data_IF_758566005052
#
_entry.id   IF_758566005052
#
_cell.length_a   1.000
_cell.length_b   1.000
_cell.length_c   1.000
_cell.angle_alpha   90.00
_cell.angle_beta   90.00
_cell.angle_gamma   90.00
#
_symmetry.space_group_name_H-M   'P 1'
#
loop_
_entity.id
_entity.type
_entity.pdbx_description
1 polymer ?
#
# COMPACT_ATOMS: atom_id res chain seq x y z
N UNK A 1 -8.08 -10.66 1.38
CA UNK A 1 -7.41 -11.03 -0.20
C UNK A 1 -9.00 -12.13 -0.92
N UNK A 2 -9.01 -12.89 -0.73
CA UNK A 2 -9.99 -13.85 -1.18
C UNK A 2 -11.26 -13.29 -1.79
N UNK A 3 -12.08 -12.76 -1.40
CA UNK A 3 -13.02 -11.76 -2.30
C UNK A 3 -12.61 -10.91 -3.09
N UNK A 4 -11.53 -10.31 -3.36
CA UNK A 4 -10.75 -9.80 -4.40
C UNK A 4 -10.38 -10.43 -6.00
N UNK A 5 -10.22 -11.99 -5.11
CA UNK A 5 -10.15 -12.75 -6.62
C UNK A 5 -11.26 -13.97 -6.99
N UNK A 6 -12.29 -13.72 -6.10
CA UNK A 6 -13.13 -14.66 -6.62
C UNK A 6 -14.92 -13.45 -6.56
N UNK A 7 -14.98 -12.74 -5.77
CA UNK A 7 -16.28 -11.73 -6.05
C UNK A 7 -16.03 -10.55 -6.70
N UNK A 8 -14.89 -9.97 -6.40
CA UNK A 8 -14.73 -8.54 -6.98
C UNK A 8 -15.06 -8.24 -8.35
N UNK A 9 -15.36 -9.48 -9.40
CA UNK A 9 -15.28 -9.61 -10.60
C UNK A 9 -16.84 -8.67 -11.08
N UNK A 10 -16.76 -7.42 -11.97
CA UNK A 10 -17.73 -7.03 -12.24
C UNK A 10 -17.46 -6.29 -13.58
N UNK A 11 -18.11 -5.56 -14.80
CA UNK A 11 -17.48 -4.97 -16.06
C UNK A 11 -16.88 -3.39 -15.66
N UNK A 12 -17.24 -2.58 -14.74
CA UNK A 12 -17.25 -1.53 -14.05
C UNK A 12 -16.97 -2.05 -12.60
N UNK A 13 -15.41 -2.60 -12.36
CA UNK A 13 -14.56 -2.93 -12.00
C UNK A 13 -14.11 -1.92 -11.02
N UNK A 14 -14.37 -0.71 -9.58
CA UNK A 14 -13.93 0.10 -9.14
C UNK A 14 -13.22 -0.71 -7.41
N UNK A 15 -12.92 -2.21 -7.57
CA UNK A 15 -12.24 -2.17 -6.46
C UNK A 15 -11.08 -2.84 -6.68
N UNK A 16 -10.49 -1.97 -7.65
CA UNK A 16 -8.75 -2.45 -7.71
C UNK A 16 -8.44 -0.68 -6.90
N UNK A 17 -6.95 -1.23 -6.65
CA UNK A 17 -5.86 -0.03 -5.96
C UNK A 17 -4.52 0.32 -6.48
N UNK A 18 -4.56 -0.19 -7.61
CA UNK A 18 -3.30 0.40 -8.32
C UNK A 18 -3.58 0.84 -9.73
N UNK A 19 -2.53 1.72 -10.31
CA UNK A 19 -3.17 2.33 -11.64
C UNK A 19 -3.33 1.02 -12.77
N UNK A 20 -3.65 1.17 -13.98
CA UNK A 20 -3.92 0.93 -15.22
C UNK A 20 -2.41 0.16 -15.51
N UNK A 21 -2.39 -1.10 -16.16
CA UNK A 21 -0.77 -1.98 -16.47
C UNK A 21 -0.64 -1.13 -17.48
N UNK A 22 0.81 -0.91 -17.05
CA UNK A 22 1.90 -0.96 -18.19
C UNK A 22 2.10 -2.09 -19.00
N UNK A 23 2.01 -1.58 -20.27
CA UNK A 23 1.99 -2.36 -21.46
C UNK A 23 3.66 -2.87 -21.75
N UNK A 24 4.18 -4.07 -21.69
CA UNK A 24 5.38 -4.46 -22.06
C UNK A 24 6.28 -4.00 -22.84
N UNK A 25 5.53 -3.96 -24.27
CA UNK A 25 5.91 -3.08 -25.22
C UNK A 25 6.06 -2.05 -25.54
N UNK A 26 6.11 -0.91 -24.35
CA UNK A 26 6.33 -0.03 -23.58
C UNK A 26 7.46 0.77 -23.25
N UNK A 27 7.51 -0.28 -22.89
CA UNK A 27 8.68 -0.39 -21.45
C UNK A 27 10.27 -0.73 -22.72
N UNK A 28 11.05 0.56 -22.35
CA UNK A 28 12.47 0.50 -22.78
C UNK A 28 13.53 -0.23 -22.53
N UNK A 29 13.47 -1.79 -23.28
CA UNK A 29 14.56 -2.78 -22.63
C UNK A 29 15.12 -3.59 -24.27
N UNK A 30 16.49 -3.68 -23.87
CA UNK A 30 16.59 -4.89 -25.16
C UNK A 30 15.77 -6.21 -24.53
N UNK A 31 15.43 -7.05 -25.56
CA UNK A 31 15.30 -8.15 -24.98
C UNK A 31 16.41 -9.11 -24.96
N UNK A 32 17.56 -8.93 -25.77
CA UNK A 32 18.79 -9.71 -25.44
C UNK A 32 19.16 -9.85 -24.31
N UNK A 33 19.25 -8.76 -23.49
CA UNK A 33 19.62 -8.57 -22.50
C UNK A 33 18.97 -9.51 -21.25
N UNK A 34 17.89 -10.28 -21.74
CA UNK A 34 16.64 -10.91 -20.74
C UNK A 34 17.73 -12.73 -20.14
N UNK A 35 17.93 -12.69 -19.34
CA UNK A 35 18.51 -13.82 -18.90
C UNK A 35 17.41 -14.83 -18.06
N UNK A 36 17.07 -16.02 -18.12
CA UNK A 36 16.27 -16.90 -17.28
C UNK A 36 17.21 -17.17 -15.74
N UNK A 37 17.97 -17.61 -15.45
CA UNK A 37 19.14 -17.43 -14.67
C UNK A 37 20.52 -16.43 -14.42
N UNK A 38 20.08 -16.41 -13.17
CA UNK A 38 21.01 -15.21 -12.28
C UNK A 38 22.09 -15.76 -11.49
N UNK A 39 23.09 -15.34 -10.92
CA UNK A 39 23.56 -15.66 -9.92
C UNK A 39 22.99 -15.87 -8.46
N UNK A 40 23.16 -17.01 -7.89
CA UNK A 40 22.63 -17.37 -6.05
C UNK A 40 23.31 -16.36 -5.21
N UNK A 41 22.92 -15.04 -5.03
CA UNK A 41 22.96 -14.57 -4.06
C UNK A 41 21.79 -13.81 -3.60
N UNK A 42 21.85 -12.95 -2.62
CA UNK A 42 20.71 -12.49 -1.04
C UNK A 42 20.25 -11.76 -2.27
N UNK A 43 19.70 -11.22 -3.32
CA UNK A 43 19.58 -10.66 -4.24
C UNK A 43 20.24 -10.31 -5.38
N UNK A 44 19.63 -9.66 -6.46
CA UNK A 44 20.22 -9.03 -7.83
C UNK A 44 20.95 -7.49 -6.89
N UNK A 45 22.45 -7.85 -7.17
CA UNK A 45 22.64 -6.22 -6.91
C UNK A 45 22.39 -4.85 -7.89
N UNK A 46 22.20 -5.15 -9.06
CA UNK A 46 21.84 -3.48 -9.81
C UNK A 46 20.04 -3.38 -9.10
N UNK A 47 19.49 -4.49 -9.23
CA UNK A 47 18.05 -3.87 -8.23
C UNK A 47 18.37 -3.52 -7.22
N UNK A 48 19.13 -3.78 -6.37
CA UNK A 48 19.57 -3.69 -5.23
C UNK A 48 19.90 -1.78 -5.34
N UNK A 49 21.19 -2.03 -6.08
CA UNK A 49 21.71 -0.52 -6.27
C UNK A 49 20.45 0.36 -6.90
N UNK A 50 19.76 0.28 -7.69
CA UNK A 50 18.21 1.14 -7.98
C UNK A 50 17.84 1.54 -7.07
N UNK A 51 17.15 0.40 -6.42
CA UNK A 51 16.26 0.90 -5.10
C UNK A 51 17.09 1.81 -4.21
N UNK A 52 17.83 1.63 -3.71
CA UNK A 52 18.88 2.20 -3.05
C UNK A 52 19.34 3.83 -3.81
N UNK A 53 19.25 4.13 -4.71
CA UNK A 53 19.69 5.39 -5.68
C UNK A 53 17.90 5.84 -5.35
N UNK A 54 17.13 5.32 -6.00
CA UNK A 54 15.75 6.31 -5.92
C UNK A 54 15.42 6.34 -4.39
N UNK A 55 15.80 5.92 -3.41
CA UNK A 55 15.68 6.33 -1.47
C UNK A 55 16.78 7.24 -0.93
N UNK A 56 18.13 7.39 -2.00
CA UNK A 56 18.99 8.30 -1.51
C UNK A 56 19.68 7.41 -0.22
N UNK A 57 19.61 6.29 -0.15
CA UNK A 57 20.15 5.15 0.99
C UNK A 57 21.49 4.13 0.23
N UNK A 58 21.62 3.77 1.12
CA UNK A 58 23.06 2.41 0.92
C UNK A 58 22.34 1.32 0.57
N UNK A 59 22.98 0.34 -0.18
CA UNK A 59 22.67 -0.82 -0.72
C UNK A 59 22.13 -2.18 0.04
N UNK A 60 22.87 -2.02 1.13
CA UNK A 60 22.72 -2.75 2.18
C UNK A 60 21.57 -2.52 3.06
N UNK A 61 21.15 -1.18 3.17
CA UNK A 61 19.40 -1.41 3.65
C UNK A 61 18.46 -2.11 2.55
N UNK A 62 18.94 -2.53 1.75
CA UNK A 62 17.81 -2.85 0.89
C UNK A 62 17.59 -4.50 0.72
N UNK A 63 16.02 -4.88 0.88
CA UNK A 63 15.85 -6.32 1.04
C UNK A 63 14.93 -6.65 -0.15
N UNK A 64 15.08 -7.17 -1.16
CA UNK A 64 14.47 -7.43 -2.05
C UNK A 64 13.12 -8.21 -1.32
N UNK A 65 11.96 -8.56 -2.08
CA UNK A 65 10.63 -9.40 -1.95
C UNK A 65 9.80 -9.57 -3.05
N UNK A 66 8.87 -10.50 -2.64
CA UNK A 66 7.71 -10.85 -3.50
C UNK A 66 6.84 -9.54 -3.98
N UNK A 67 7.17 -8.24 -3.85
CA UNK A 67 5.71 -7.32 -3.80
C UNK A 67 5.90 -6.77 -2.26
N UNK A 68 4.82 -5.69 -2.23
CA UNK A 68 4.91 -5.34 -0.58
C UNK A 68 4.34 -6.32 0.42
N UNK A 69 3.00 -6.83 0.05
CA UNK A 69 2.61 -8.40 0.91
C UNK A 69 3.82 -9.59 1.33
N UNK A 70 4.69 -9.56 1.01
CA UNK A 70 6.18 -10.51 1.37
C UNK A 70 7.19 -9.69 2.04
N UNK A 71 7.17 -8.71 1.63
CA UNK A 71 7.67 -7.60 2.73
C UNK A 71 6.86 -7.01 3.93
N UNK A 72 5.70 -7.07 4.10
CA UNK A 72 5.64 -6.77 4.88
C UNK A 72 5.69 -8.15 6.06
N UNK A 73 5.57 -9.01 5.66
CA UNK A 73 5.52 -10.27 6.26
C UNK A 73 6.86 -10.83 6.81
N UNK A 74 8.09 -10.44 5.68
CA UNK A 74 9.95 -10.86 6.41
C UNK A 74 9.98 -9.34 7.26
N UNK A 75 9.21 -8.35 7.21
CA UNK A 75 9.76 -7.41 7.96
C UNK A 75 9.16 -7.91 9.34
N UNK A 76 7.81 -8.39 9.34
CA UNK A 76 7.19 -8.55 10.63
C UNK A 76 8.02 -9.66 11.38
N UNK A 77 7.64 -10.75 10.25
CA UNK A 77 8.33 -11.94 11.04
C UNK A 77 9.79 -11.88 11.27
N UNK A 78 10.57 -10.76 10.70
CA UNK A 78 12.22 -10.77 11.46
C UNK A 78 12.04 -9.76 12.48
N UNK A 79 11.13 -9.07 13.35
CA UNK A 79 11.01 -8.18 14.18
C UNK A 79 10.61 -8.52 15.26
N UNK A 80 9.53 -9.62 15.41
CA UNK A 80 8.24 -10.20 16.27
C UNK A 80 9.14 -11.32 16.46
N UNK A 81 8.56 -11.84 17.78
CA UNK A 81 8.52 -13.37 18.18
C UNK A 81 7.41 -13.56 18.64
N UNK A 82 6.56 -14.95 18.84
CA UNK A 82 5.18 -15.03 19.04
C UNK A 82 5.00 -14.44 20.77
N UNK A 83 3.97 -13.76 20.87
CA UNK A 83 3.79 -13.04 22.31
C UNK A 83 4.22 -11.55 22.15
N UNK A 84 4.94 -11.08 21.39
CA UNK A 84 5.10 -9.84 20.95
C UNK A 84 3.57 -8.85 20.66
N UNK A 85 4.18 -7.58 21.42
CA UNK A 85 2.69 -6.34 21.41
C UNK A 85 3.38 -5.99 19.88
N UNK A 86 1.87 -5.98 19.03
CA UNK A 86 2.20 -5.05 17.66
C UNK A 86 1.07 -3.80 17.97
N UNK A 87 1.73 -2.75 17.58
CA UNK A 87 0.29 -1.52 17.57
C UNK A 87 0.00 -1.37 16.05
N UNK A 88 -0.78 -1.69 15.47
CA UNK A 88 -1.36 -1.44 14.07
C UNK A 88 -2.58 -0.30 14.24
N UNK A 89 -2.16 0.61 13.41
CA UNK A 89 -3.53 1.67 13.14
C UNK A 89 -4.99 0.90 13.03
N UNK A 90 -5.95 1.55 13.17
CA UNK A 90 -7.36 1.36 13.22
C UNK A 90 -8.37 2.72 12.42
N UNK A 91 -8.71 2.57 11.21
CA UNK A 91 -8.92 0.68 10.21
C UNK A 91 -7.70 0.87 9.73
N UNK A 92 -7.19 -0.30 9.66
CA UNK A 92 -5.91 -0.91 8.54
C UNK A 92 -5.93 -2.13 7.42
N UNK A 93 -5.86 -2.28 6.62
CA UNK A 93 -5.67 -2.73 5.59
C UNK A 93 -5.20 -4.58 6.11
N UNK A 94 -6.32 -5.44 5.72
CA UNK A 94 -6.89 -6.43 6.32
C UNK A 94 -5.30 -7.61 6.63
N UNK A 95 -5.14 -7.87 5.48
CA UNK A 95 -3.45 -8.88 5.24
C UNK A 95 -2.20 -8.06 6.70
N UNK A 96 -2.60 -7.32 6.75
CA UNK A 96 -1.36 -6.87 7.81
C UNK A 96 -1.96 -7.19 9.39
N UNK A 97 -2.95 -7.09 9.77
CA UNK A 97 -3.52 -7.71 10.44
C UNK A 97 -2.94 -9.76 10.54
N UNK A 98 -3.85 -10.05 9.28
CA UNK A 98 -3.83 -11.60 9.05
C UNK A 98 -2.47 -12.01 9.51
N UNK A 99 -1.21 -10.77 9.05
CA UNK A 99 0.09 -11.64 9.61
C UNK A 99 0.27 -11.05 10.96
N UNK A 100 -0.12 -10.33 11.49
CA UNK A 100 0.04 -10.31 13.00
C UNK A 100 -0.38 -11.47 13.78
N UNK A 101 -1.70 -11.60 13.23
CA UNK A 101 -1.99 -13.00 13.71
C UNK A 101 -1.55 -14.29 13.45
N UNK A 102 -1.01 -14.72 12.05
CA UNK A 102 -0.34 -15.94 11.76
C UNK A 102 1.26 -15.80 12.67
N UNK A 103 1.69 -14.34 12.90
CA UNK A 103 2.92 -14.58 13.71
C UNK A 103 2.30 -14.48 14.98
N UNK A 104 1.33 -15.17 15.48
CA UNK A 104 1.01 -15.08 17.22
C UNK A 104 1.21 -14.03 17.89
N UNK A 105 1.64 -12.40 17.10
CA UNK A 105 1.29 -11.38 17.84
C UNK A 105 0.02 -11.21 18.97
N UNK A 106 0.53 -10.03 19.57
CA UNK A 106 -0.48 -9.83 20.95
C UNK A 106 -1.11 -8.13 19.95
N UNK A 107 -1.80 -8.40 19.04
CA UNK A 107 -2.28 -6.80 18.40
C UNK A 107 -3.12 -5.88 19.50
N UNK A 108 -2.52 -4.79 19.36
CA UNK A 108 -2.81 -3.51 19.78
C UNK A 108 -3.58 -2.64 18.94
N UNK A 109 -4.23 -1.92 19.28
CA UNK A 109 -5.19 -0.93 18.29
C UNK A 109 -5.04 1.03 18.83
N UNK A 110 -4.70 1.72 17.71
CA UNK A 110 -4.92 3.39 17.91
C UNK A 110 -5.69 3.44 16.80
N UNK A 111 -6.48 4.78 17.25
CA UNK A 111 -7.53 5.02 16.33
C UNK A 111 -7.28 5.94 14.98
N UNK A 112 -7.50 6.09 13.72
CA UNK A 112 -7.57 7.38 13.17
C UNK A 112 -9.35 7.56 12.93
N UNK A 113 -9.64 8.75 12.75
CA UNK A 113 -11.20 8.79 12.85
C UNK A 113 -11.44 9.83 11.45
N UNK A 114 -12.61 9.50 10.72
CA UNK A 114 -12.94 9.93 9.55
C UNK A 114 -13.22 12.02 10.19
N UNK A 115 -13.50 12.23 11.73
CA UNK A 115 -14.01 13.43 11.95
C UNK A 115 -12.87 14.32 11.65
N UNK A 116 -11.72 13.38 12.05
CA UNK A 116 -9.89 14.42 12.06
C UNK A 116 -9.51 13.74 10.76
N UNK A 117 -10.34 13.77 9.53
CA UNK A 117 -10.04 13.52 8.47
C UNK A 117 -8.88 12.13 7.80
N UNK A 118 -9.31 11.14 8.86
CA UNK A 118 -8.08 10.24 9.30
C UNK A 118 -6.45 10.37 9.22
N UNK A 119 -6.47 11.89 9.88
CA UNK A 119 -4.91 12.14 10.26
C UNK A 119 -4.66 10.91 11.44
N UNK A 120 -3.31 10.78 11.75
CA UNK A 120 -2.66 10.04 13.28
C UNK A 120 -2.57 11.25 13.58
N UNK A 121 -3.43 11.04 15.15
CA UNK A 121 -2.97 11.90 16.41
C UNK A 121 -1.78 11.23 17.02
N UNK A 122 -0.60 11.69 17.43
CA UNK A 122 0.28 10.97 18.33
C UNK A 122 -0.14 10.84 19.53
N UNK A 123 -0.75 11.48 20.06
CA UNK A 123 -1.19 11.92 21.47
C UNK A 123 -1.73 10.58 21.66
N UNK A 124 -2.76 10.02 20.92
CA UNK A 124 -3.73 8.69 21.09
C UNK A 124 -3.09 7.68 20.80
N UNK A 125 -1.73 7.71 19.71
CA UNK A 125 -0.47 6.80 20.28
C UNK A 125 0.00 6.57 21.28
N UNK A 126 0.40 7.24 21.44
CA UNK A 126 1.74 7.59 23.17
C UNK A 126 1.14 6.72 24.06
N UNK A 127 -0.74 6.61 24.63
CA UNK A 127 -0.71 5.91 25.83
C UNK A 127 -1.02 4.08 25.41
N UNK A 128 -1.27 3.98 24.00
CA UNK A 128 -1.15 2.20 23.36
C UNK A 128 0.26 1.74 23.17
N UNK A 129 1.35 2.37 23.41
CA UNK A 129 2.45 1.96 23.36
C UNK A 129 2.97 1.55 25.15
N UNK A 130 3.40 0.05 24.96
CA UNK A 130 3.82 -0.65 26.77
C UNK A 130 5.43 -0.96 26.24
N UNK A 131 6.05 -0.87 26.92
CA UNK A 131 7.35 -1.70 27.61
C UNK A 131 7.34 -3.23 26.52
N UNK A 132 6.14 -3.75 26.03
CA UNK A 132 6.45 -5.00 25.69
C UNK A 132 5.92 -4.92 24.12
N UNK A 133 5.52 -3.52 23.48
CA UNK A 133 5.27 -3.09 22.41
C UNK A 133 6.67 -3.13 21.59
N UNK A 134 6.47 -3.95 19.97
CA UNK A 134 8.23 -4.03 19.44
C UNK A 134 8.08 -3.28 18.39
N UNK A 135 6.63 -3.54 17.65
CA UNK A 135 6.34 -2.42 16.25
C UNK A 135 5.18 -2.04 16.56
N UNK A 136 5.20 -0.50 15.84
CA UNK A 136 4.31 0.32 15.30
C UNK A 136 4.19 -0.09 13.74
N UNK A 137 2.86 -0.27 13.40
CA UNK A 137 2.55 -0.51 11.67
C UNK A 137 1.57 0.42 11.39
N UNK A 138 1.82 1.01 10.26
CA UNK A 138 0.85 2.11 9.68
C UNK A 138 0.87 2.63 8.14
N UNK A 139 0.14 2.84 7.34
CA UNK A 139 0.47 2.72 6.14
C UNK A 139 0.33 4.13 5.45
N UNK A 140 1.32 4.75 4.52
CA UNK A 140 1.34 5.87 4.25
C UNK A 140 2.08 5.99 2.36
N UNK A 141 0.97 5.96 1.79
CA UNK A 141 -0.44 6.86 1.84
C UNK A 141 -1.54 5.42 2.53
N UNK A 142 -2.21 6.25 3.72
CA UNK A 142 -3.13 5.58 4.19
C UNK A 142 -3.94 4.28 3.25
N UNK A 143 -3.71 3.67 3.44
CA UNK A 143 -4.30 2.13 2.50
C UNK A 143 -5.90 1.98 3.27
N UNK A 144 -6.75 2.77 3.04
CA UNK A 144 -8.17 2.95 1.70
C UNK A 144 -8.62 4.27 1.84
N UNK A 145 -8.10 5.09 2.56
CA UNK A 145 -8.61 6.53 2.70
C UNK A 145 -7.23 7.21 1.48
N UNK A 146 -6.23 7.20 1.25
CA UNK A 146 -5.07 8.03 0.54
C UNK A 146 -5.01 8.99 1.81
N UNK A 147 -5.08 9.03 2.46
CA UNK A 147 -4.48 10.53 3.72
C UNK A 147 -3.13 10.01 3.74
N UNK A 148 -2.07 11.38 3.44
CA UNK A 148 -0.67 11.62 3.63
C UNK A 148 -0.89 11.69 5.39
N UNK A 149 0.44 11.04 5.51
CA UNK A 149 1.20 10.97 7.11
C UNK A 149 2.25 11.87 7.15
N UNK A 150 2.13 13.31 7.73
CA UNK A 150 3.46 14.36 7.70
C UNK A 150 4.83 13.98 8.56
N UNK A 151 5.64 14.30 7.88
CA UNK A 151 7.09 13.86 8.14
C UNK A 151 7.28 14.12 9.63
N UNK A 152 6.76 15.34 10.16
CA UNK A 152 6.50 15.67 11.67
C UNK A 152 6.25 14.69 12.48
N UNK A 153 4.63 14.07 12.24
CA UNK A 153 3.90 13.38 13.05
C UNK A 153 4.56 12.21 12.88
N UNK A 154 5.14 11.09 11.55
CA UNK A 154 5.77 10.28 11.66
C UNK A 154 6.88 10.02 12.42
N UNK A 155 7.74 11.36 12.75
CA UNK A 155 8.85 11.45 13.69
C UNK A 155 8.59 11.60 15.22
N UNK A 156 7.17 12.10 15.64
CA UNK A 156 6.81 11.79 17.00
C UNK A 156 6.42 10.78 17.00
N UNK A 157 5.62 9.88 16.34
CA UNK A 157 5.57 8.08 16.01
C UNK A 157 7.23 7.65 16.48
N UNK A 158 8.15 8.14 15.79
CA UNK A 158 9.37 7.31 15.94
C UNK A 158 9.73 7.48 17.11
N UNK A 159 9.79 8.93 18.04
CA UNK A 159 9.86 8.96 19.38
C UNK A 159 9.30 8.34 20.62
N UNK A 160 8.13 7.79 20.14
CA UNK A 160 7.39 7.07 20.97
C UNK A 160 7.93 5.66 20.96
N UNK A 161 8.30 5.09 19.55
CA UNK A 161 8.76 3.68 19.20
C UNK A 161 10.05 3.47 20.22
N UNK A 162 10.59 4.65 20.09
CA UNK A 162 12.00 4.38 20.66
C UNK A 162 12.06 4.46 22.10
N UNK A 163 11.29 5.30 22.43
CA UNK A 163 10.93 5.50 24.02
C UNK A 163 10.19 3.71 24.60
N UNK A 164 9.96 2.79 23.66
CA UNK A 164 9.63 1.86 24.20
C UNK A 164 10.40 0.42 23.99
N UNK A 165 12.16 1.03 22.89
CA UNK A 165 12.70 0.32 22.17
C UNK A 165 11.54 -0.87 21.28
N UNK A 166 11.15 -0.12 20.66
CA UNK A 166 9.70 -0.55 19.43
C UNK A 166 10.52 0.12 17.81
N UNK A 167 10.14 -0.72 17.21
CA UNK A 167 10.44 -0.36 15.27
C UNK A 167 8.67 0.76 15.02
N UNK A 168 8.72 1.40 13.82
CA UNK A 168 8.39 1.92 13.04
C UNK A 168 7.74 1.13 11.78
N UNK A 169 7.02 -0.03 11.30
CA UNK A 169 7.20 -0.34 9.84
C UNK A 169 6.08 0.52 9.10
N UNK A 170 6.71 1.15 8.30
CA UNK A 170 5.98 1.96 7.33
C UNK A 170 5.16 1.45 5.86
N UNK A 171 4.73 0.82 5.65
CA UNK A 171 3.87 0.33 3.98
C UNK A 171 3.76 1.46 3.50
N UNK A 172 4.37 1.96 2.73
CA UNK A 172 5.00 3.20 1.37
C UNK A 172 4.22 2.63 -0.26
N UNK A 173 3.73 1.63 0.06
CA UNK A 173 3.49 1.52 -1.56
C UNK A 173 2.69 2.44 -2.73
N UNK A 174 1.49 3.17 -1.95
CA UNK A 174 1.20 3.96 -2.51
C UNK A 174 1.59 5.54 -2.24
N UNK A 175 3.21 5.77 -1.65
CA UNK A 175 3.67 6.94 -1.76
C UNK A 175 4.29 8.03 -2.99
N UNK A 176 4.13 7.45 -4.05
CA UNK A 176 4.52 8.07 -5.38
C UNK A 176 3.40 8.24 -5.72
N UNK A 177 2.22 8.13 -5.50
CA UNK A 177 0.75 8.38 -5.83
C UNK A 177 1.38 10.19 -5.75
N UNK A 178 1.45 11.14 -4.34
CA UNK A 178 1.85 12.20 -4.65
C UNK A 178 2.35 12.87 -5.49
N UNK A 179 3.43 12.14 -6.54
CA UNK A 179 4.08 12.53 -7.45
C UNK A 179 5.12 13.46 -7.19
N UNK A 180 4.96 14.77 -8.02
CA UNK A 180 5.95 15.66 -7.33
C UNK A 180 6.37 16.44 -6.11
N UNK A 181 5.57 16.15 -5.64
CA UNK A 181 4.94 16.55 -4.01
C UNK A 181 5.67 15.15 -3.51
N UNK A 182 5.85 14.17 -3.74
CA UNK A 182 6.17 13.01 -2.91
C UNK A 182 7.39 13.32 -1.83
N UNK A 183 7.04 13.05 -0.78
CA UNK A 183 8.32 13.01 0.45
C UNK A 183 9.33 12.15 0.29
N UNK A 184 9.96 12.34 0.86
CA UNK A 184 11.39 11.16 1.26
C UNK A 184 11.02 10.20 1.82
N UNK A 185 11.34 9.01 1.71
CA UNK A 185 10.85 7.87 2.55
C UNK A 185 10.93 8.07 4.13
N UNK A 186 10.35 7.65 4.75
CA UNK A 186 10.66 7.75 6.35
C UNK A 186 11.51 6.93 6.92
N UNK A 187 12.54 6.16 5.96
CA UNK A 187 13.49 5.48 6.66
C UNK A 187 14.58 6.19 6.71
N UNK A 188 14.80 7.44 6.48
CA UNK A 188 15.49 8.66 6.48
C UNK A 188 15.13 9.18 7.66
N UNK A 189 14.08 9.20 8.17
CA UNK A 189 13.47 9.83 9.53
C UNK A 189 14.25 9.24 10.93
N UNK A 190 14.43 7.91 10.84
CA UNK A 190 15.62 7.64 11.91
C UNK A 190 15.67 6.41 12.09
N UNK A 191 16.26 5.20 12.96
CA UNK A 191 17.03 4.05 12.56
C UNK A 191 16.46 3.31 12.95
N UNK A 192 14.68 3.70 13.61
CA UNK A 192 13.70 2.90 13.92
C UNK A 192 12.77 2.38 13.16
N UNK A 193 12.92 3.45 11.91
CA UNK A 193 12.01 3.30 10.59
C UNK A 193 12.67 1.99 10.03
N UNK A 194 11.52 1.06 9.56
CA UNK A 194 11.38 0.09 8.42
C UNK A 194 10.43 0.34 7.54
N UNK A 195 11.12 0.51 6.35
CA UNK A 195 9.51 0.79 5.20
C UNK A 195 9.77 -0.76 4.17
N UNK A 196 8.36 -0.61 3.75
CA UNK A 196 8.37 -1.74 2.60
C UNK A 196 7.35 -0.68 1.47
N UNK A 197 7.61 -1.16 0.22
CA UNK A 197 7.30 -0.73 -0.59
C UNK A 197 7.24 -2.02 -1.24
N UNK A 198 6.69 -1.40 -3.12
CA UNK A 198 7.30 -1.88 -4.68
C UNK A 198 6.31 -1.42 -5.46
N UNK A 199 6.93 -1.72 -7.02
CA UNK A 199 6.47 -1.08 -8.46
C UNK A 199 5.06 -1.70 -8.65
N UNK A 200 4.73 -2.21 -7.66
CA UNK A 200 3.39 -2.84 -7.80
C UNK A 200 1.77 -1.95 -8.21
N UNK A 201 1.38 -0.60 -7.62
CA UNK A 201 0.92 0.49 -7.42
C UNK A 201 0.81 1.53 -8.35
N UNK A 202 1.50 2.26 -8.42
CA UNK A 202 1.64 3.30 -8.63
C UNK A 202 2.85 3.39 -9.98
N UNK A 203 3.03 2.33 -10.45
CA UNK A 203 3.84 2.20 -11.95
C UNK A 203 3.21 1.16 -12.85
N UNK A 204 1.94 0.55 -12.24
CA UNK A 204 1.39 -0.47 -13.27
C UNK A 204 2.44 -1.14 -13.38
N UNK A 205 3.23 -1.89 -12.89
CA UNK A 205 3.96 -3.22 -13.17
C UNK A 205 3.95 -4.53 -12.33
N UNK A 206 2.63 -4.20 -11.89
CA UNK A 206 2.82 -5.34 -10.89
C UNK A 206 2.96 -6.72 -10.64
N UNK A 207 3.17 -7.43 -12.38
CA UNK A 207 3.06 -8.69 -12.51
C UNK A 207 4.52 -9.14 -12.08
N UNK A 208 5.74 -7.90 -12.04
CA UNK A 208 6.95 -8.17 -12.12
C UNK A 208 7.30 -8.27 -10.39
N UNK A 209 6.18 -8.63 -9.70
CA UNK A 209 6.54 -9.06 -8.16
C UNK A 209 7.86 -8.02 -7.39
N UNK A 210 8.20 -7.45 -7.61
CA UNK A 210 8.93 -6.38 -7.43
C UNK A 210 8.51 -5.28 -6.27
N UNK A 211 9.07 -5.85 -5.46
CA UNK A 211 8.90 -4.99 -3.74
C UNK A 211 9.96 -5.19 -3.13
N UNK A 212 10.32 -4.55 -1.92
CA UNK A 212 11.44 -4.23 -1.31
C UNK A 212 11.10 -4.08 0.42
N UNK A 213 12.22 -4.18 0.82
CA UNK A 213 12.47 -3.60 2.28
C UNK A 213 13.39 -2.64 2.69
N UNK A 214 13.02 -1.19 3.11
CA UNK A 214 14.60 -0.83 3.92
C UNK A 214 14.63 -1.22 5.37
N UNK A 215 15.84 -1.14 5.93
CA UNK A 215 16.05 -1.69 7.42
C UNK A 215 17.49 -1.20 7.21
N UNK A 216 17.92 -1.18 8.73
CA UNK A 216 19.52 -1.13 8.99
C UNK A 216 20.12 -2.55 8.50
N UNK A 217 21.29 -2.10 7.79
CA UNK A 217 22.09 -3.37 7.39
C UNK A 217 22.09 -4.25 8.32
N UNK A 218 22.18 -4.27 9.65
CA UNK A 218 21.85 -5.95 10.92
C UNK A 218 20.68 -6.20 10.62
N UNK A 219 19.27 -5.73 10.47
CA UNK A 219 18.28 -5.99 10.26
C UNK A 219 17.98 -6.63 8.84
N UNK A 220 18.14 -5.74 7.46
CA UNK A 220 18.13 -5.60 6.69
C UNK A 220 18.75 -7.36 5.90
N UNK A 221 20.14 -7.86 6.87
CA UNK A 221 20.70 -9.16 6.40
C UNK A 221 19.98 -9.84 7.49
N UNK A 222 18.92 -9.99 8.95
CA UNK A 222 18.53 -11.32 9.05
C UNK A 222 17.24 -11.18 8.21
N UNK A 223 16.68 -10.21 7.44
CA UNK A 223 15.59 -10.50 6.85
C UNK A 223 16.09 -10.87 5.42
N UNK A 224 17.47 -11.07 4.70
CA UNK A 224 17.83 -11.95 3.66
C UNK A 224 17.46 -13.39 4.33
N UNK A 225 18.43 -13.30 5.34
CA UNK A 225 18.53 -15.26 5.51
C UNK A 225 17.40 -15.23 5.76
N UNK A 226 15.95 -14.92 6.46
CA UNK A 226 15.18 -15.36 6.73
C UNK A 226 14.13 -15.56 5.09
N UNK A 227 14.20 -14.69 4.50
CA UNK A 227 13.71 -14.98 2.98
C UNK A 227 14.12 -16.01 2.38
N UNK A 228 15.14 -16.81 2.47
CA UNK A 228 15.95 -18.00 2.29
C UNK A 228 15.27 -19.11 2.46
N UNK A 229 14.34 -19.08 3.54
CA UNK A 229 12.93 -20.01 3.96
C UNK A 229 11.73 -19.82 2.86
N UNK A 230 11.21 -19.07 2.01
CA UNK A 230 10.16 -18.54 1.60
C UNK A 230 10.67 -18.50 -0.20
N UNK A 231 11.73 -17.78 -0.59
CA UNK A 231 12.14 -17.83 -1.87
C UNK A 231 13.87 -18.46 -2.21
N UNK A 232 14.13 -18.71 -1.10
CA UNK A 232 15.54 -19.13 -1.98
C UNK A 232 16.51 -17.70 -2.72
N UNK A 233 16.21 -18.10 -4.21
CA UNK A 233 16.95 -16.61 -4.71
C UNK A 233 15.08 -16.16 -5.73
N UNK A 234 15.35 -14.92 -5.94
CA UNK A 234 14.17 -14.39 -6.42
C UNK A 234 14.27 -15.09 -7.98
N UNK A 235 12.73 -14.36 -8.45
CA UNK A 235 12.78 -14.37 -10.29
C UNK A 235 13.49 -14.00 -10.88
N UNK A 236 14.92 -13.88 -11.16
CA UNK A 236 16.08 -13.23 -11.70
C UNK A 236 15.35 -12.69 -13.64
N UNK A 237 14.66 -13.24 -14.07
CA UNK A 237 13.81 -12.46 -15.12
C UNK A 237 13.33 -11.07 -14.57
N UNK A 238 12.54 -11.50 -13.63
CA UNK A 238 11.54 -10.00 -12.55
C UNK A 238 12.85 -9.07 -12.44
N UNK A 239 13.64 -9.55 -11.98
CA UNK A 239 14.70 -8.47 -11.25
C UNK A 239 15.46 -8.07 -12.43
N UNK A 240 15.36 -8.33 -13.41
CA UNK A 240 16.08 -7.32 -14.79
C UNK A 240 15.14 -6.39 -15.23
N UNK A 241 14.14 -6.77 -15.10
CA UNK A 241 12.86 -6.20 -16.00
C UNK A 241 12.50 -5.04 -14.27
N UNK A 242 12.64 -5.39 -13.63
CA UNK A 242 12.62 -4.50 -12.74
C UNK A 242 13.75 -2.65 -12.72
N UNK A 243 14.90 -3.38 -12.88
CA UNK A 243 16.26 -2.69 -13.46
C UNK A 243 15.87 -1.70 -14.27
N UNK A 244 15.19 -2.65 -15.13
CA UNK A 244 14.85 -1.35 -16.77
C UNK A 244 13.41 -0.78 -16.07
N UNK A 245 12.70 -0.93 -15.49
CA UNK A 245 11.67 -0.12 -15.10
C UNK A 245 12.47 0.90 -13.85
N UNK A 246 13.16 0.83 -13.15
CA UNK A 246 13.60 1.83 -12.38
C UNK A 246 14.12 2.54 -12.62
N UNK A 247 14.90 2.91 -14.61
CA UNK A 247 15.87 3.50 -15.20
C UNK A 247 14.38 4.60 -15.86
N UNK A 248 13.32 3.75 -15.69
CA UNK A 248 12.45 4.81 -16.50
C UNK A 248 10.75 5.26 -15.61
N UNK A 249 11.13 5.16 -14.05
CA UNK A 249 10.15 5.55 -13.26
C UNK A 249 8.76 6.48 -13.61
N UNK A 250 9.95 7.53 -13.74
CA UNK A 250 8.77 8.96 -14.59
C UNK A 250 8.04 8.63 -15.88
N UNK A 251 8.23 7.44 -17.26
CA UNK A 251 7.62 6.95 -18.16
C UNK A 251 6.26 6.62 -17.11
N UNK A 252 6.78 5.38 -16.40
CA UNK A 252 5.85 4.40 -16.04
C UNK A 252 4.59 5.41 -15.07
N UNK A 253 4.96 6.52 -14.46
CA UNK A 253 4.04 7.08 -13.33
C UNK A 253 3.43 8.05 -13.83
N UNK A 254 4.62 9.04 -14.67
CA UNK A 254 3.38 10.05 -15.79
C UNK A 254 2.19 9.60 -16.64
N UNK A 255 2.35 8.10 -17.55
CA UNK A 255 1.22 7.43 -17.87
C UNK A 255 -0.09 7.45 -17.13
N UNK A 256 0.66 7.21 -15.87
CA UNK A 256 -0.85 7.02 -14.84
C UNK A 256 -1.77 8.08 -14.47
N UNK A 257 -0.85 9.28 -14.21
CA UNK A 257 -0.97 10.65 -13.52
C UNK A 257 -2.63 10.98 -13.78
N UNK A 258 -2.37 11.31 -15.46
CA UNK A 258 -3.76 11.99 -15.67
C UNK A 258 -5.41 11.22 -16.00
N UNK A 259 -5.03 9.63 -15.66
CA UNK A 259 -6.06 9.19 -15.65
C UNK A 259 -7.04 9.20 -14.00
N UNK A 260 -5.32 9.22 -13.49
CA UNK A 260 -5.47 9.53 -12.02
C UNK A 260 -6.35 10.93 -11.38
N UNK A 261 -5.68 11.63 -12.36
CA UNK A 261 -6.55 13.39 -11.96
C UNK A 261 -7.64 13.62 -12.33
N UNK A 262 -7.67 13.01 -13.55
CA UNK A 262 -8.91 12.98 -14.54
C UNK A 262 -10.13 12.11 -13.61
N UNK A 263 -9.82 10.83 -12.66
CA UNK A 263 -10.82 10.23 -12.13
C UNK A 263 -11.31 10.93 -10.33
N UNK A 264 -10.26 11.58 -10.02
CA UNK A 264 -10.38 12.38 -9.03
C UNK A 264 -11.20 13.45 -8.98
N UNK A 265 -10.96 14.12 -9.79
CA UNK A 265 -11.90 15.49 -10.47
C UNK A 265 -13.48 14.62 -10.69
N UNK A 266 -13.64 13.77 -11.67
CA UNK A 266 -14.73 12.75 -11.58
C UNK A 266 -15.84 12.50 -10.08
N UNK A 267 -14.63 12.41 -8.89
CA UNK A 267 -15.03 11.53 -7.94
C UNK A 267 -15.45 12.93 -6.95
N UNK A 268 -14.71 13.75 -7.15
CA UNK A 268 -14.88 15.70 -6.14
C UNK A 268 -16.55 15.83 -6.71
N UNK A 269 -16.71 15.73 -8.34
CA UNK A 269 -18.03 16.09 -8.76
C UNK A 269 -19.14 15.44 -8.32
N UNK A 270 -19.29 13.72 -8.29
CA UNK A 270 -19.99 13.14 -7.97
C UNK A 270 -20.58 13.41 -6.43
N UNK A 271 -19.41 13.38 -5.36
CA UNK A 271 -18.98 13.30 -3.92
C UNK A 271 -20.58 14.75 -3.51
N UNK A 272 -19.68 15.33 -4.36
CA UNK A 272 -20.84 17.02 -4.22
C UNK A 272 -22.86 16.77 -4.45
N UNK A 273 -22.47 15.82 -5.37
CA UNK A 273 -24.18 15.61 -5.64
C UNK A 273 -24.32 14.62 -4.87
N UNK A 274 -23.79 14.01 -3.80
CA UNK A 274 -24.97 12.87 -3.58
C UNK A 274 -24.70 13.33 -1.82
N UNK A 275 -26.30 13.09 -1.45
CA UNK A 275 -26.78 13.47 -0.21
C UNK A 275 -26.32 11.82 0.74
N UNK A 276 -26.21 10.66 -0.08
CA UNK A 276 -26.25 9.57 0.94
C UNK A 276 -24.87 9.13 1.22
N UNK A 277 -24.05 9.87 0.43
CA UNK A 277 -22.85 8.99 0.80
C UNK A 277 -21.46 10.26 1.08
N UNK A 278 -21.03 10.21 1.84
CA UNK A 278 -19.76 11.59 2.46
C UNK A 278 -18.35 10.39 2.14
N UNK A 279 -17.43 10.85 2.17
CA UNK A 279 -15.56 11.02 1.86
C UNK A 279 -14.99 11.83 2.38
N UNK A 280 -13.60 11.41 3.12
CA UNK A 280 -12.72 13.09 3.13
C UNK A 280 -11.95 12.94 2.21
N UNK A 281 -11.96 14.07 1.55
CA UNK A 281 -11.45 14.35 0.28
C UNK A 281 -9.80 14.58 0.55
N UNK A 282 -9.20 13.90 -0.37
CA UNK A 282 -7.84 14.01 -0.57
C UNK A 282 -6.99 14.35 -1.50
N UNK A 283 -5.84 14.88 -1.31
CA UNK A 283 -5.19 15.83 -3.21
C UNK A 283 -4.84 14.47 -3.66
N UNK A 284 -3.94 12.93 -3.24
CA UNK A 284 -3.18 12.19 -3.27
C UNK A 284 -3.97 11.07 -3.22
N UNK A 285 -3.57 9.86 -3.91
CA UNK A 285 -3.50 8.68 -3.88
C UNK A 285 -4.72 7.53 -5.26
N UNK A 286 -4.42 6.55 -5.31
CA UNK A 286 -5.46 6.05 -6.48
C UNK A 286 -6.54 5.37 -5.34
N UNK A 287 -7.12 5.67 -4.29
CA UNK A 287 -7.95 4.90 -3.63
C UNK A 287 -9.13 6.31 -3.23
N UNK A 288 -10.29 6.03 -2.42
CA UNK A 288 -11.03 6.56 -1.64
C UNK A 288 -12.17 5.72 -1.12
N UNK A 289 -12.77 6.54 0.47
CA UNK A 289 -12.89 5.62 1.22
C UNK A 289 -14.62 5.82 1.48
N UNK A 290 -15.52 5.96 0.54
CA UNK A 290 -16.47 6.57 0.95
C UNK A 290 -17.27 5.82 2.30
N UNK A 291 -18.35 6.44 2.72
CA UNK A 291 -19.37 5.85 3.87
C UNK A 291 -20.65 5.81 3.40
N UNK A 292 -21.61 5.11 3.44
CA UNK A 292 -22.83 5.26 3.42
C UNK A 292 -23.49 5.81 4.40
N UNK A 293 -23.90 6.89 4.32
CA UNK A 293 -24.90 7.67 5.41
C UNK A 293 -25.85 6.92 5.98
N UNK A 294 -26.73 6.11 5.01
CA UNK A 294 -28.11 5.41 5.17
C UNK A 294 -28.12 3.64 4.72
N UNK A 295 -28.25 3.07 5.78
CA UNK A 295 -28.88 1.79 5.12
C UNK A 295 -27.40 0.42 5.83
N UNK A 296 -27.30 -0.51 4.87
CA UNK A 296 -26.24 -1.34 4.73
C UNK A 296 -25.38 -1.39 3.65
N UNK A 297 -24.29 -1.50 4.53
CA UNK A 297 -22.90 -1.18 2.77
C UNK A 297 -22.79 -2.17 1.92
N UNK A 298 -22.80 -3.49 2.54
CA UNK A 298 -22.83 -4.66 1.90
C UNK A 298 -23.84 -5.12 1.38
N UNK A 299 -25.43 -4.77 2.05
CA UNK A 299 -26.46 -5.03 1.00
C UNK A 299 -26.59 -4.12 0.05
N UNK A 300 -26.20 -3.00 -0.03
CA UNK A 300 -25.79 -1.86 -1.32
C UNK A 300 -24.53 -2.14 -1.91
N UNK A 301 -23.64 -3.16 -1.61
CA UNK A 301 -22.85 -3.40 -2.65
C UNK A 301 -22.99 -4.45 -3.35
N UNK A 302 -23.60 -5.63 -2.81
CA UNK A 302 -23.93 -6.49 -3.38
C UNK A 302 -25.33 -6.23 -4.80
N UNK A 303 -26.17 -5.38 -4.24
CA UNK A 303 -26.82 -4.53 -5.26
C UNK A 303 -26.37 -3.87 -6.38
N UNK A 304 -25.12 -3.59 -5.54
CA UNK A 304 -24.54 -2.74 -6.94
C UNK A 304 -23.93 -3.89 -8.46
N UNK A 305 -23.28 -4.89 -7.65
CA UNK A 305 -22.84 -5.68 -8.39
C UNK A 305 -23.72 -6.69 -8.94
N UNK A 306 -24.45 -7.20 -8.19
CA UNK A 306 -25.80 -7.96 -8.73
C UNK A 306 -26.30 -7.39 -10.25
N UNK A 307 -27.30 -6.11 -9.87
CA UNK A 307 -28.16 -5.36 -10.68
C UNK A 307 -27.32 -4.29 -11.43
N UNK A 308 -26.02 -3.51 -11.29
CA UNK A 308 -25.58 -2.53 -11.99
C UNK A 308 -24.17 -3.03 -12.16
N UNK A 309 -23.67 -4.22 -12.06
CA UNK A 309 -22.60 -5.00 -12.83
C UNK A 309 -21.56 -4.13 -12.71
N UNK A 310 -20.94 -3.54 -10.84
CA UNK A 310 -20.07 -2.37 -10.95
C UNK A 310 -19.71 -3.37 -9.23
N UNK A 311 -18.13 -3.08 -9.00
CA UNK A 311 -17.79 -3.63 -7.87
C UNK A 311 -17.27 -2.46 -7.04
N UNK A 312 -17.06 -2.48 -5.69
CA UNK A 312 -16.36 -1.77 -4.89
C UNK A 312 -15.62 -2.60 -3.92
N UNK A 313 -14.97 -2.49 -3.17
CA UNK A 313 -14.13 -3.55 -1.51
C UNK A 313 -15.64 -3.23 -0.66
N UNK A 314 -15.93 -4.41 0.15
CA UNK A 314 -16.42 -3.51 1.34
C UNK A 314 -15.88 -3.57 2.50
N UNK A 315 -16.38 -2.33 3.15
CA UNK A 315 -15.34 -1.46 3.97
C UNK A 315 -15.07 -2.65 5.51
N UNK A 316 -16.20 -3.56 5.52
CA UNK A 316 -15.86 -4.84 6.27
C UNK A 316 -14.52 -5.40 6.26
N UNK A 317 -13.68 -4.94 5.34
CA UNK A 317 -12.33 -5.45 4.99
C UNK A 317 -11.32 -4.44 5.74
N UNK A 318 -11.55 -3.69 6.17
CA UNK A 318 -11.10 -2.17 6.82
C UNK A 318 -11.80 -1.96 8.36
N UNK A 319 -12.46 -3.17 8.65
CA UNK A 319 -13.23 -2.52 10.00
C UNK A 319 -14.13 -1.73 9.99
N UNK A 320 -14.67 -1.38 9.13
CA UNK A 320 -15.59 0.11 9.11
C UNK A 320 -16.79 -0.60 8.21
N UNK A 321 -17.60 -1.35 8.72
CA UNK A 321 -18.99 -1.76 7.85
C UNK A 321 -19.52 -1.15 6.87
N UNK A 322 -19.82 0.38 7.38
CA UNK A 322 -20.38 1.15 6.81
C UNK A 322 -19.95 2.18 5.33
N UNK A 323 -18.63 1.65 5.55
CA UNK A 323 -17.80 2.25 4.47
C UNK A 323 -17.50 1.63 3.04
N UNK A 324 -16.62 2.18 2.06
CA UNK A 324 -16.73 1.38 0.96
C UNK A 324 -15.31 1.77 0.33
N UNK A 325 -14.07 0.68 0.10
CA UNK A 325 -12.98 1.04 -0.61
C UNK A 325 -13.54 1.10 -2.12
N UNK A 326 -13.45 2.58 -3.35
CA UNK A 326 -13.12 2.46 -4.59
C UNK A 326 -11.74 2.97 -4.94
N UNK A 327 -10.85 2.38 -6.14
CA UNK A 327 -10.13 2.28 -6.60
C UNK A 327 -10.11 3.46 -7.89
N UNK A 328 -9.28 4.28 -8.33
CA UNK A 328 -9.16 5.50 -9.66
C UNK A 328 -7.93 4.98 -9.93
N UNK A 329 -7.39 5.81 -11.75
CA UNK A 329 -6.35 5.33 -12.42
C UNK A 329 -6.10 4.15 -12.79
N UNK A 330 -7.16 3.16 -13.50
CA UNK A 330 -7.48 2.30 -14.22
C UNK A 330 -8.03 2.90 -15.44
N UNK A 331 -9.26 3.45 -15.99
CA UNK A 331 -9.83 3.53 -17.03
C UNK A 331 -10.91 4.93 -16.80
N UNK A 332 -10.76 5.95 -17.02
CA UNK A 332 -11.67 7.13 -16.71
C UNK A 332 -12.92 6.97 -17.07
N UNK A 333 -12.99 6.70 -18.65
CA UNK A 333 -14.48 6.07 -18.91
C UNK A 333 -15.59 4.80 -18.15
N UNK A 334 -14.61 3.99 -17.85
CA UNK A 334 -15.28 3.11 -16.65
C UNK A 334 -15.38 3.73 -15.71
N UNK A 335 -14.67 4.44 -15.05
CA UNK A 335 -14.61 4.72 -13.72
C UNK A 335 -16.30 6.00 -13.69
N UNK A 336 -15.54 7.13 -14.68
CA UNK A 336 -17.29 7.85 -14.92
C UNK A 336 -18.35 7.05 -14.85
N UNK A 337 -18.68 5.62 -15.77
CA UNK A 337 -19.89 5.09 -15.70
C UNK A 337 -20.20 3.97 -14.20
N UNK A 338 -18.79 3.59 -13.78
CA UNK A 338 -19.03 3.30 -12.71
C UNK A 338 -19.96 4.16 -11.29
N UNK A 339 -19.82 5.62 -11.36
CA UNK A 339 -20.07 6.49 -10.26
C UNK A 339 -21.50 6.55 -10.97
N UNK A 340 -21.96 6.58 -12.12
CA UNK A 340 -23.12 6.91 -12.75
C UNK A 340 -24.13 5.23 -12.03
N UNK A 341 -23.48 4.51 -12.03
CA UNK A 341 -24.12 3.00 -11.63
C UNK A 341 -24.44 3.14 -10.00
N UNK A 342 -23.54 3.64 -9.69
CA UNK A 342 -23.41 3.94 -7.71
C UNK A 342 -24.81 5.20 -7.65
N UNK A 343 -24.62 6.22 -8.19
CA UNK A 343 -25.62 7.10 -8.53
C UNK A 343 -27.14 6.76 -8.52
N UNK A 344 -27.54 5.49 -9.64
CA UNK A 344 -28.45 5.04 -9.90
C UNK A 344 -29.36 3.88 -7.98
N UNK A 345 -27.80 3.33 -7.86
CA UNK A 345 -27.92 2.26 -6.95
C UNK A 345 -28.42 3.01 -5.67
N UNK A 346 -27.43 4.13 -5.61
CA UNK A 346 -28.06 4.98 -4.11
C UNK A 346 -29.64 5.55 -4.51
N UNK A 347 -30.58 5.55 -5.25
CA UNK A 347 -31.92 5.95 -5.54
C UNK A 347 -33.17 4.78 -5.23
#
# INVERSE_FOLDING_TARGET
MHWSKTQSRARFNLATSGVASFPFRELPIDLKELEINGDDSYGYPPLQQAIATHHGIEPECVVESAGTSMANHLAMAAIMEPGDEVLIEHPAYGPILDIAQYLQANVKRFGRVEENGWAIDPDEVRPCVTPKTRLIVITNLHNHTSVLTSDSVLREIGDIARSAGALVLVDEVYLDAVYDDTPRTSFRLGPEFVVTSSLTKIYGVSGLRCGWILAQPDLAWKMRRLNDLYSATPVHPGELLAVAAFKHLDLLRERARPIVEADRKLLRDFLEQQSSVSAVSTEWGTTSFPRLLLGNADAFLERLRSQFDTSAVPGRFFEMPNHFRMGMGVNTEMFAEGLNRISRALR
#
